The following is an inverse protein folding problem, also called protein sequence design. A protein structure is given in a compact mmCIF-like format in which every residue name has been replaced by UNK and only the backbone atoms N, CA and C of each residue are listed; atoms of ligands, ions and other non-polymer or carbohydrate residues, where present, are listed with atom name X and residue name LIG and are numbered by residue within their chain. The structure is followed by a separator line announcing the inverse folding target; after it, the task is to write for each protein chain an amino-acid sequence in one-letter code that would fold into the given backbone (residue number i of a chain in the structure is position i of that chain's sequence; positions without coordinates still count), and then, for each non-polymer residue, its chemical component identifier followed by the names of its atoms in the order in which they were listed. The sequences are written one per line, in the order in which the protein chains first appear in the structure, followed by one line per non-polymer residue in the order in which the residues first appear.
data_IF_796397306679
#
_entry.id   IF_796397306679
#
_cell.length_a   1.000
_cell.length_b   1.000
_cell.length_c   1.000
_cell.angle_alpha   90.00
_cell.angle_beta   90.00
_cell.angle_gamma   90.00
#
_symmetry.space_group_name_H-M   'P 1'
#
loop_
_entity.id
_entity.type
_entity.pdbx_description
1 polymer ?
#
# COMPACT_ATOMS: atom_id res chain seq x y z
N UNK A 1 -25.44 -48.13 30.72
CA UNK A 1 -27.03 -48.01 29.72
C UNK A 1 -26.61 -47.03 29.10
N UNK A 2 -26.96 -47.31 27.53
CA UNK A 2 -26.55 -46.11 26.69
C UNK A 2 -27.69 -45.16 26.27
N UNK A 3 -28.18 -44.00 26.77
CA UNK A 3 -28.96 -43.19 25.79
C UNK A 3 -27.95 -41.92 25.15
N UNK A 4 -27.18 -42.19 24.31
CA UNK A 4 -27.32 -40.99 22.96
C UNK A 4 -28.07 -39.93 23.00
N UNK A 5 -27.03 -38.63 22.90
CA UNK A 5 -27.11 -37.94 22.63
C UNK A 5 -26.16 -37.70 21.12
N UNK A 6 -26.97 -37.20 20.04
CA UNK A 6 -26.03 -37.28 18.61
C UNK A 6 -24.98 -36.38 18.82
N UNK A 7 -23.83 -36.80 18.30
CA UNK A 7 -22.54 -35.40 18.00
C UNK A 7 -23.03 -34.54 17.43
N UNK A 8 -22.73 -33.17 18.07
CA UNK A 8 -23.22 -32.23 17.38
C UNK A 8 -22.23 -32.25 16.08
N UNK A 9 -22.92 -31.35 15.00
CA UNK A 9 -22.10 -31.98 13.82
C UNK A 9 -21.73 -31.04 13.80
N UNK A 10 -20.81 -30.46 14.29
CA UNK A 10 -19.87 -28.92 14.11
C UNK A 10 -19.62 -29.11 12.85
N UNK A 11 -19.95 -28.44 11.97
CA UNK A 11 -20.26 -28.60 10.54
C UNK A 11 -18.95 -27.92 9.81
N UNK A 12 -18.11 -28.22 9.17
CA UNK A 12 -17.20 -27.70 8.41
C UNK A 12 -16.73 -26.27 9.22
N UNK A 13 -15.73 -26.40 9.77
CA UNK A 13 -15.23 -25.02 9.88
C UNK A 13 -14.79 -23.94 8.58
N UNK A 14 -15.87 -23.17 7.82
CA UNK A 14 -15.95 -22.57 7.38
C UNK A 14 -14.05 -21.91 7.43
N UNK A 15 -13.44 -21.69 7.03
CA UNK A 15 -12.22 -20.86 7.11
C UNK A 15 -12.79 -19.27 7.31
N UNK A 16 -12.66 -18.94 8.47
CA UNK A 16 -13.11 -17.77 8.65
C UNK A 16 -11.88 -16.69 9.75
N UNK A 17 -10.81 -17.35 9.67
CA UNK A 17 -9.74 -16.53 10.23
C UNK A 17 -8.95 -16.49 8.91
N UNK A 18 -9.20 -15.30 7.98
CA UNK A 18 -7.74 -14.81 7.35
C UNK A 18 -6.79 -14.03 8.58
N UNK A 19 -5.95 -14.85 9.15
CA UNK A 19 -5.12 -14.18 9.65
C UNK A 19 -4.75 -12.75 8.70
N UNK A 20 -4.90 -11.78 8.85
CA UNK A 20 -4.48 -10.59 8.40
C UNK A 20 -3.52 -10.14 9.43
N UNK A 21 -2.30 -10.47 8.40
CA UNK A 21 -1.42 -9.80 8.94
C UNK A 21 -1.37 -7.85 9.16
N UNK A 22 -1.44 -7.27 10.51
CA UNK A 22 -1.12 -6.14 10.37
C UNK A 22 0.18 -5.37 9.98
N UNK A 23 1.12 -5.54 9.00
CA UNK A 23 2.23 -5.24 8.60
C UNK A 23 1.34 -5.04 7.33
N UNK A 24 0.34 -5.41 6.29
CA UNK A 24 0.05 -4.87 5.32
C UNK A 24 -1.02 -3.64 5.30
N UNK A 25 -1.65 -3.40 6.76
CA UNK A 25 -2.53 -1.92 7.09
C UNK A 25 -1.72 -0.83 7.25
N UNK A 26 -0.30 -1.50 6.94
CA UNK A 26 1.01 -0.07 7.37
C UNK A 26 1.48 0.54 5.79
N UNK A 27 0.74 1.19 5.53
CA UNK A 27 1.02 2.48 4.37
C UNK A 27 0.57 1.76 2.84
N UNK A 28 0.08 2.15 2.23
CA UNK A 28 -0.09 1.96 1.25
C UNK A 28 1.23 2.68 -0.09
N UNK A 29 1.26 1.54 -0.86
CA UNK A 29 2.62 2.03 -1.56
C UNK A 29 2.49 2.90 -2.68
N UNK A 30 1.11 3.07 -2.92
CA UNK A 30 0.29 4.32 -4.18
C UNK A 30 -0.34 5.70 -3.42
N UNK A 31 0.16 7.05 -3.78
CA UNK A 31 -0.12 8.26 -3.16
C UNK A 31 -1.86 8.04 -3.08
N UNK A 32 -2.54 8.50 -2.23
CA UNK A 32 -4.11 9.02 -2.15
C UNK A 32 -4.02 10.67 -1.88
N UNK A 33 -5.27 10.45 -1.21
CA UNK A 33 -5.40 12.28 -1.33
C UNK A 33 -5.38 12.92 -0.28
N UNK A 34 -4.37 12.41 0.87
CA UNK A 34 -3.63 13.36 2.18
C UNK A 34 -2.17 13.13 1.20
N UNK A 35 -1.50 12.34 0.58
CA UNK A 35 -0.09 12.59 0.10
C UNK A 35 0.48 13.64 0.00
N UNK A 36 0.05 14.40 -1.05
CA UNK A 36 0.29 15.81 -1.09
C UNK A 36 0.69 16.88 -0.16
N UNK A 37 -0.16 16.41 1.15
CA UNK A 37 0.19 17.57 2.07
C UNK A 37 1.07 16.12 3.34
N UNK A 38 2.00 15.32 3.14
CA UNK A 38 2.82 15.08 3.88
C UNK A 38 3.80 15.77 3.52
N UNK A 39 4.58 15.62 4.72
CA UNK A 39 6.23 16.15 5.28
C UNK A 39 7.50 14.89 4.54
N UNK A 40 8.18 15.34 3.52
CA UNK A 40 9.33 14.93 3.38
C UNK A 40 10.44 15.49 3.54
N UNK A 41 11.48 15.64 5.02
CA UNK A 41 12.33 15.90 5.77
C UNK A 41 11.61 18.05 5.08
N UNK A 42 10.43 18.06 5.84
CA UNK A 42 9.59 19.74 6.22
C UNK A 42 9.66 20.09 5.15
N UNK A 43 9.05 19.48 3.83
CA UNK A 43 8.76 19.88 2.97
C UNK A 43 7.46 18.97 2.74
N UNK A 44 6.54 19.98 1.81
CA UNK A 44 5.29 18.79 1.52
C UNK A 44 5.39 18.37 0.17
N UNK A 45 5.13 16.81 0.11
CA UNK A 45 5.16 16.42 -1.09
C UNK A 45 5.05 17.01 -2.27
N UNK A 46 3.42 18.01 -2.33
CA UNK A 46 3.49 18.74 -3.64
C UNK A 46 4.37 19.89 -3.99
N UNK A 47 5.22 19.81 -2.91
CA UNK A 47 6.40 20.96 -3.36
C UNK A 47 7.77 20.65 -3.51
N UNK A 48 7.99 19.36 -3.34
CA UNK A 48 9.19 18.35 -3.86
C UNK A 48 9.19 18.91 -5.19
N UNK A 49 10.38 18.47 -5.73
CA UNK A 49 10.79 18.62 -7.05
C UNK A 49 11.17 17.72 -8.06
N UNK A 50 10.80 18.10 -8.80
CA UNK A 50 10.26 16.29 -9.94
C UNK A 50 11.88 16.53 -11.07
N UNK A 51 12.47 15.22 -10.53
CA UNK A 51 13.30 14.79 -11.44
C UNK A 51 12.96 13.54 -12.42
N UNK A 52 12.73 14.24 -13.75
CA UNK A 52 12.45 13.66 -15.44
C UNK A 52 13.69 12.27 -15.55
N UNK A 53 13.50 11.08 -15.47
CA UNK A 53 14.83 9.75 -16.14
C UNK A 53 13.78 9.58 -17.27
N UNK A 54 14.52 9.65 -18.70
CA UNK A 54 14.38 9.48 -19.74
C UNK A 54 14.88 8.52 -20.30
N UNK A 55 15.13 7.20 -20.09
CA UNK A 55 15.40 6.35 -20.89
C UNK A 55 15.52 5.58 -21.86
N UNK A 56 16.23 5.75 -22.82
CA UNK A 56 16.65 5.35 -24.11
C UNK A 56 17.53 3.99 -24.26
N UNK A 57 17.25 3.32 -25.84
CA UNK A 57 18.01 2.00 -25.46
C UNK A 57 19.66 2.80 -25.95
N UNK A 58 20.23 4.23 -26.56
CA UNK A 58 21.18 4.66 -26.51
C UNK A 58 21.64 5.69 -25.61
N UNK A 59 20.68 6.22 -25.30
CA UNK A 59 20.69 7.70 -23.94
C UNK A 59 19.64 7.40 -22.71
N UNK A 60 20.19 8.25 -21.66
CA UNK A 60 19.45 8.41 -20.48
C UNK A 60 19.37 9.73 -20.46
N UNK A 61 18.37 10.58 -20.48
CA UNK A 61 17.96 12.25 -20.15
C UNK A 61 17.11 12.39 -18.64
N UNK A 62 18.14 13.38 -17.95
CA UNK A 62 17.70 13.65 -16.66
C UNK A 62 17.47 15.20 -16.44
N UNK A 63 16.29 15.38 -16.07
CA UNK A 63 15.30 16.68 -15.97
C UNK A 63 15.10 17.31 -14.94
N UNK A 64 16.13 18.62 -13.70
CA UNK A 64 15.21 18.25 -12.70
C UNK A 64 14.47 20.25 -12.98
N UNK A 65 13.39 19.35 -12.51
CA UNK A 65 12.10 20.69 -12.68
C UNK A 65 11.60 21.30 -11.59
N UNK A 66 11.27 22.16 -10.55
CA UNK A 66 10.48 22.76 -9.41
C UNK A 66 9.13 22.12 -10.16
N UNK A 67 8.43 21.81 -8.46
CA UNK A 67 7.44 21.50 -8.50
C UNK A 67 6.00 22.18 -9.18
N UNK A 68 6.22 23.37 -9.19
CA UNK A 68 5.53 24.10 -10.40
C UNK A 68 5.43 23.69 -11.56
N UNK A 69 6.81 23.16 -12.20
CA UNK A 69 6.82 22.81 -13.84
C UNK A 69 7.40 23.55 -14.47
N UNK A 70 7.85 23.42 -15.21
CA UNK A 70 9.00 24.76 -15.99
C UNK A 70 8.39 25.49 -16.44
#
# INVERSE_FOLDING_TARGET
MMASLPKKDEGTLGEKLVDLDPSHTEWSMFPDEDTPNRLFDGIPFRDIPVCYIKCSLNNTLMTLVEASGP
#
